data_IF_272567633283
#
_entry.id   IF_272567633283
#
_cell.length_a   1.000
_cell.length_b   1.000
_cell.length_c   1.000
_cell.angle_alpha   90.00
_cell.angle_beta   90.00
_cell.angle_gamma   90.00
#
_symmetry.space_group_name_H-M   'P 1'
#
loop_
_entity.id
_entity.type
_entity.pdbx_description
1 polymer ?
#
# COMPACT_ATOMS: atom_id res chain seq x y z
N UNK A 1 -25.26 29.31 38.71
CA UNK A 1 -24.32 28.21 38.50
C UNK A 1 -22.88 28.35 37.31
N UNK A 2 -22.92 29.20 37.42
CA UNK A 2 -21.92 30.17 36.34
C UNK A 2 -20.49 30.50 37.24
N UNK A 3 -19.85 30.26 38.03
CA UNK A 3 -18.87 30.59 38.81
C UNK A 3 -17.33 29.51 39.47
N UNK A 4 -17.69 28.20 38.66
CA UNK A 4 -16.73 27.20 38.75
C UNK A 4 -15.75 27.47 37.50
N UNK A 5 -15.94 28.05 36.70
CA UNK A 5 -14.80 28.13 35.38
C UNK A 5 -13.94 28.58 35.28
N UNK A 6 -13.50 29.70 36.20
CA UNK A 6 -12.55 30.79 35.35
C UNK A 6 -11.76 31.56 36.53
N UNK A 7 -11.08 29.95 37.62
CA UNK A 7 -10.67 30.71 38.70
C UNK A 7 -9.60 29.78 39.23
N UNK A 8 -9.50 28.63 38.44
CA UNK A 8 -8.24 27.94 39.53
C UNK A 8 -7.10 27.46 38.23
N UNK A 9 -6.10 28.74 37.86
CA UNK A 9 -5.42 28.73 37.31
C UNK A 9 -4.04 28.77 38.19
N UNK A 10 -3.29 27.92 37.80
CA UNK A 10 -2.07 27.47 38.32
C UNK A 10 -1.52 28.54 39.63
N UNK A 11 -1.86 28.71 40.34
CA UNK A 11 -1.30 29.61 41.65
C UNK A 11 -1.53 29.09 42.77
N UNK A 12 -1.89 27.72 42.83
CA UNK A 12 -1.61 27.12 44.46
C UNK A 12 -2.02 25.96 44.62
N UNK A 13 -1.46 24.73 43.96
CA UNK A 13 -1.71 23.72 43.61
C UNK A 13 -0.61 22.75 45.19
N UNK A 14 0.19 23.86 45.05
CA UNK A 14 0.69 23.96 46.63
C UNK A 14 -0.29 23.97 47.87
N UNK A 15 -1.33 25.07 47.81
CA UNK A 15 -1.76 25.35 48.66
C UNK A 15 -3.03 24.49 49.11
N UNK A 16 -3.73 23.67 47.59
CA UNK A 16 -4.76 22.58 47.97
C UNK A 16 -3.93 21.52 48.91
N UNK A 17 -3.01 20.87 48.05
CA UNK A 17 -2.57 19.60 48.49
C UNK A 17 -2.17 20.00 50.09
N UNK A 18 -1.77 21.18 50.75
CA UNK A 18 -1.24 21.22 52.04
C UNK A 18 -2.78 21.56 52.71
N UNK A 19 -3.53 22.03 52.26
CA UNK A 19 -5.13 21.57 52.74
C UNK A 19 -5.33 20.50 52.84
N UNK A 20 -5.42 19.87 51.86
CA UNK A 20 -5.89 18.33 51.62
C UNK A 20 -5.09 17.61 53.19
N UNK A 21 -3.92 17.96 53.27
CA UNK A 21 -2.99 16.77 53.67
C UNK A 21 -3.46 17.43 55.27
N UNK A 22 -3.27 18.62 55.22
CA UNK A 22 -4.01 19.18 57.22
C UNK A 22 -5.17 18.36 57.58
N UNK A 23 -6.22 18.43 56.25
CA UNK A 23 -7.77 18.19 56.86
C UNK A 23 -8.02 16.71 57.13
N UNK A 24 -7.28 15.41 56.05
CA UNK A 24 -7.41 14.51 55.63
C UNK A 24 -6.06 13.42 56.10
N UNK A 25 -5.02 14.65 56.56
CA UNK A 25 -3.95 13.61 56.80
C UNK A 25 -2.93 13.10 55.56
N UNK A 26 -1.56 13.26 55.38
CA UNK A 26 -0.86 12.91 54.46
C UNK A 26 -0.85 11.73 53.69
N UNK A 27 -1.24 10.31 54.31
CA UNK A 27 -1.47 9.56 53.31
C UNK A 27 -2.66 9.33 52.51
N UNK A 28 -3.36 9.60 53.38
CA UNK A 28 -4.73 10.10 52.11
C UNK A 28 -4.32 11.19 51.34
N UNK A 29 -3.59 12.50 51.66
CA UNK A 29 -3.28 13.26 50.61
C UNK A 29 -2.42 12.70 49.34
N UNK A 30 -1.16 12.22 49.86
CA UNK A 30 -0.82 11.27 48.65
C UNK A 30 -1.29 10.75 47.97
N UNK A 31 -2.51 9.67 47.97
CA UNK A 31 -3.04 8.64 47.53
C UNK A 31 -3.78 9.71 46.37
N UNK A 32 -4.55 10.63 46.87
CA UNK A 32 -5.69 11.25 46.25
C UNK A 32 -5.02 12.29 45.17
N UNK A 33 -3.81 13.00 45.53
CA UNK A 33 -2.71 13.18 44.37
C UNK A 33 -2.33 12.16 43.26
N UNK A 34 -1.43 11.07 43.53
CA UNK A 34 -1.59 10.47 42.70
C UNK A 34 -2.34 9.82 42.08
N UNK A 35 -3.76 9.63 42.46
CA UNK A 35 -5.02 9.16 40.64
C UNK A 35 -5.43 10.80 40.80
N UNK A 36 -5.04 12.23 41.18
CA UNK A 36 -5.04 13.23 40.44
C UNK A 36 -4.46 13.44 38.89
N UNK A 37 -3.22 13.43 38.98
CA UNK A 37 -2.25 13.34 38.43
C UNK A 37 -2.51 12.20 37.29
N UNK A 38 -3.21 11.02 37.69
CA UNK A 38 -3.12 9.95 36.66
C UNK A 38 -4.63 10.37 35.68
N UNK A 39 -5.54 11.11 36.47
CA UNK A 39 -6.65 11.64 35.66
C UNK A 39 -6.72 13.20 34.97
N UNK A 40 -5.89 13.69 35.27
CA UNK A 40 -5.23 14.67 34.95
C UNK A 40 -4.27 14.81 33.35
N UNK A 41 -3.81 13.77 32.99
CA UNK A 41 -3.59 13.01 31.83
C UNK A 41 -3.63 13.08 30.69
N UNK A 42 -3.56 13.83 29.84
CA UNK A 42 -4.41 13.92 28.43
C UNK A 42 -4.48 13.21 27.54
N UNK A 43 -5.94 12.70 27.23
CA UNK A 43 -6.04 11.69 26.14
C UNK A 43 -4.93 11.57 25.12
N UNK A 44 -4.94 10.07 24.55
CA UNK A 44 -3.63 10.45 23.29
C UNK A 44 -4.59 9.86 22.45
N UNK A 45 -4.45 10.47 21.09
CA UNK A 45 -4.59 9.57 19.64
C UNK A 45 -3.52 8.47 19.39
N UNK A 46 -4.41 7.60 19.06
CA UNK A 46 -3.48 6.31 18.71
C UNK A 46 -2.87 5.94 17.49
N UNK A 47 -1.40 6.47 16.96
CA UNK A 47 -0.73 6.31 16.00
C UNK A 47 -1.17 5.47 14.79
N UNK A 48 -1.66 4.25 15.13
CA UNK A 48 -1.75 3.05 14.41
C UNK A 48 -3.38 3.81 13.38
N UNK A 49 -4.29 3.84 14.56
CA UNK A 49 -5.25 4.62 14.42
C UNK A 49 -5.43 5.97 13.52
N UNK A 50 -4.09 6.80 13.54
CA UNK A 50 -3.97 7.94 12.79
C UNK A 50 -3.47 7.20 11.61
N UNK A 51 -2.53 6.42 11.53
CA UNK A 51 -1.96 5.67 10.03
C UNK A 51 -3.01 5.13 9.15
N UNK A 52 -4.46 4.96 10.20
CA UNK A 52 -5.39 4.42 8.74
C UNK A 52 -6.04 5.38 9.07
N UNK A 53 -6.04 6.35 9.72
CA UNK A 53 -7.15 7.43 9.34
C UNK A 53 -6.59 7.97 7.65
N UNK A 54 -4.61 8.02 7.68
CA UNK A 54 -4.01 8.73 6.95
C UNK A 54 -4.32 7.92 5.26
N UNK A 55 -4.09 6.33 5.40
CA UNK A 55 -3.69 5.39 4.47
C UNK A 55 -4.88 5.20 4.26
N UNK A 56 -6.01 5.05 4.58
CA UNK A 56 -7.61 4.38 3.99
C UNK A 56 -7.62 5.58 3.61
N UNK A 57 -8.30 6.39 3.70
CA UNK A 57 -9.33 8.01 4.32
C UNK A 57 -8.04 9.20 3.81
N UNK A 58 -7.28 9.35 3.52
CA UNK A 58 -6.50 10.12 3.36
C UNK A 58 -6.31 11.59 3.49
N UNK A 59 -6.63 11.33 4.94
CA UNK A 59 -6.74 12.68 5.96
C UNK A 59 -4.98 12.93 6.12
N UNK A 60 -5.00 14.40 5.99
CA UNK A 60 -3.38 14.36 5.75
C UNK A 60 -2.98 14.55 7.31
N UNK A 61 -1.32 14.05 7.78
CA UNK A 61 -1.33 13.97 9.08
C UNK A 61 -1.14 15.36 9.77
N UNK A 62 -1.21 16.26 9.25
CA UNK A 62 -0.80 17.83 10.24
C UNK A 62 -2.36 18.29 9.99
N UNK A 63 -3.52 17.99 9.46
CA UNK A 63 -4.44 17.93 9.74
C UNK A 63 -5.30 17.25 11.25
N UNK A 64 -4.56 16.02 11.34
CA UNK A 64 -4.87 15.18 12.48
C UNK A 64 -4.10 15.59 13.78
N UNK A 65 -2.78 16.00 13.58
CA UNK A 65 -2.05 16.67 15.15
C UNK A 65 -2.70 17.67 15.23
N UNK A 66 -3.73 18.55 14.36
CA UNK A 66 -3.82 20.17 13.99
C UNK A 66 -5.25 19.97 15.20
N UNK A 67 -5.51 19.01 14.80
CA UNK A 67 -7.16 17.89 15.67
C UNK A 67 -7.16 17.83 16.81
N UNK A 68 -5.83 17.42 17.19
CA UNK A 68 -5.39 16.76 18.24
C UNK A 68 -4.99 18.13 19.51
N UNK A 69 -4.37 18.69 18.80
CA UNK A 69 -3.87 19.87 19.81
C UNK A 69 -4.96 21.13 20.20
N UNK A 70 -5.75 21.26 18.84
CA UNK A 70 -7.26 22.09 19.40
C UNK A 70 -8.36 21.63 20.26
N UNK A 71 -8.18 20.10 20.58
CA UNK A 71 -8.83 19.52 21.18
C UNK A 71 -8.11 19.08 22.87
N UNK A 72 -6.76 19.60 23.19
CA UNK A 72 -5.74 19.31 23.56
C UNK A 72 -5.67 17.94 24.27
N UNK A 73 -5.72 16.74 23.34
CA UNK A 73 -5.31 15.38 22.75
C UNK A 73 -4.26 15.73 22.42
N UNK A 74 -3.26 14.40 23.06
CA UNK A 74 -1.95 14.24 22.48
C UNK A 74 -2.09 13.11 21.39
N UNK A 75 -0.64 13.70 20.53
CA UNK A 75 -1.23 13.06 19.40
C UNK A 75 0.32 11.92 19.58
N UNK A 76 0.44 10.14 19.20
CA UNK A 76 1.16 9.44 19.56
C UNK A 76 2.00 9.41 17.84
N UNK A 77 2.90 10.33 17.59
CA UNK A 77 3.86 10.27 16.68
C UNK A 77 4.67 9.14 16.26
N UNK A 78 5.21 8.32 17.42
CA UNK A 78 6.20 7.26 17.35
C UNK A 78 5.27 5.93 16.79
N UNK A 79 4.26 5.54 17.13
CA UNK A 79 3.11 4.85 16.87
C UNK A 79 2.92 5.07 15.41
N UNK A 80 2.55 6.46 14.81
CA UNK A 80 2.32 6.55 13.44
C UNK A 80 3.48 6.33 12.73
N UNK A 81 4.73 6.29 12.80
CA UNK A 81 5.94 6.18 12.11
C UNK A 81 6.26 4.72 12.09
N UNK A 82 5.87 4.20 13.31
CA UNK A 82 5.97 2.69 12.86
C UNK A 82 5.33 1.81 12.61
N UNK A 83 4.05 2.52 12.04
CA UNK A 83 3.28 1.78 11.31
C UNK A 83 2.82 2.23 9.81
N UNK A 84 3.63 3.72 9.44
CA UNK A 84 4.17 3.95 8.35
C UNK A 84 5.59 2.96 7.82
N UNK A 85 5.99 2.77 8.77
CA UNK A 85 7.60 2.20 8.42
C UNK A 85 7.18 0.33 8.49
N UNK A 86 5.96 -0.33 9.07
CA UNK A 86 5.38 -1.17 8.68
C UNK A 86 5.03 -1.46 7.08
N UNK A 87 3.96 -0.58 7.11
CA UNK A 87 3.27 -0.83 5.55
C UNK A 87 4.82 -0.75 4.55
N UNK A 88 5.31 0.19 4.56
CA UNK A 88 6.79 0.48 3.78
C UNK A 88 7.36 -0.96 3.49
N UNK A 89 8.13 -1.69 4.44
CA UNK A 89 8.50 -3.21 5.16
C UNK A 89 7.52 -3.81 3.89
N UNK A 90 6.14 -3.81 4.27
CA UNK A 90 5.27 -5.11 3.49
C UNK A 90 5.13 -4.69 2.20
N UNK A 91 4.93 -3.42 1.77
CA UNK A 91 5.03 -2.86 0.37
C UNK A 91 6.94 -3.32 -0.20
N UNK A 92 7.55 -3.45 0.28
CA UNK A 92 9.13 -3.65 -0.44
C UNK A 92 9.03 -5.73 -0.48
N UNK A 93 8.51 -6.42 0.17
CA UNK A 93 8.54 -7.73 0.65
C UNK A 93 7.38 -7.98 -0.47
N UNK A 94 6.00 -7.53 -1.09
CA UNK A 94 5.50 -7.88 -1.75
C UNK A 94 5.97 -7.59 -3.37
N UNK A 95 7.17 -6.72 -3.12
CA UNK A 95 7.87 -6.23 -4.20
C UNK A 95 8.73 -7.37 -5.22
N UNK A 96 9.57 -8.14 -3.87
CA UNK A 96 10.50 -8.41 -3.80
C UNK A 96 9.92 -10.28 -3.92
N UNK A 97 8.66 -10.23 -3.50
CA UNK A 97 7.97 -11.70 -4.11
C UNK A 97 7.80 -11.33 -5.48
N UNK A 98 7.35 -10.25 -6.11
CA UNK A 98 6.95 -10.00 -7.57
C UNK A 98 8.50 -10.90 -8.42
N UNK A 99 9.21 -10.45 -7.71
CA UNK A 99 11.13 -9.92 -8.65
C UNK A 99 11.57 -11.74 -8.66
N UNK A 100 10.67 -12.52 -7.50
CA UNK A 100 11.33 -14.02 -7.54
C UNK A 100 10.45 -15.03 -8.30
N UNK A 101 9.42 -14.58 -8.80
CA UNK A 101 9.57 -15.81 -10.24
C UNK A 101 10.82 -15.42 -11.59
N UNK A 102 11.59 -15.88 -11.03
CA UNK A 102 12.82 -16.32 -11.68
C UNK A 102 12.20 -16.58 -12.97
N UNK A 103 12.07 -15.29 -14.47
CA UNK A 103 11.78 -15.86 -15.41
C UNK A 103 12.03 -17.09 -15.96
N UNK A 104 11.01 -18.31 -16.74
CA UNK A 104 11.52 -19.36 -16.92
C UNK A 104 12.44 -19.35 -17.39
N UNK A 105 13.61 -20.30 -17.55
CA UNK A 105 14.84 -20.52 -18.37
C UNK A 105 14.48 -20.23 -20.06
N UNK A 106 13.85 -20.65 -20.44
CA UNK A 106 13.06 -20.90 -21.65
C UNK A 106 12.73 -18.89 -22.38
N UNK A 107 12.67 -17.77 -21.20
CA UNK A 107 12.64 -16.62 -22.04
C UNK A 107 14.14 -16.19 -22.30
N UNK A 108 15.06 -16.90 -21.44
CA UNK A 108 16.62 -15.79 -20.84
C UNK A 108 16.68 -16.50 -23.11
N UNK A 109 16.49 -16.99 -23.48
CA UNK A 109 17.28 -17.60 -24.21
C UNK A 109 16.68 -16.62 -25.48
N UNK A 110 15.56 -16.38 -25.60
CA UNK A 110 14.65 -15.95 -26.93
C UNK A 110 15.36 -14.14 -26.88
N UNK A 111 14.92 -13.93 -28.21
CA UNK A 111 15.75 -12.49 -28.75
C UNK A 111 14.00 -11.71 -27.81
N UNK A 112 14.47 -10.21 -27.86
CA UNK A 112 13.85 -9.05 -27.22
C UNK A 112 12.87 -9.23 -28.17
N UNK A 113 11.46 -9.03 -27.62
CA UNK A 113 10.32 -8.82 -28.30
C UNK A 113 10.66 -7.25 -28.98
N UNK A 114 10.52 -6.53 -30.01
CA UNK A 114 10.09 -5.18 -30.57
C UNK A 114 8.41 -4.32 -29.82
N UNK A 115 8.48 -3.55 -29.18
CA UNK A 115 7.59 -2.79 -28.86
C UNK A 115 6.97 -1.42 -29.80
N UNK A 116 5.84 -1.83 -30.62
CA UNK A 116 4.97 -1.15 -31.78
C UNK A 116 3.85 -0.25 -31.47
N UNK A 117 3.54 -0.42 -30.30
CA UNK A 117 1.88 0.09 -29.92
C UNK A 117 1.78 1.78 -30.00
N UNK A 118 2.76 2.31 -29.54
CA UNK A 118 2.94 4.01 -29.85
C UNK A 118 2.30 4.14 -31.27
N UNK A 119 2.75 3.73 -32.27
CA UNK A 119 2.75 3.89 -34.16
C UNK A 119 0.86 3.40 -34.26
N UNK A 120 0.77 1.52 -34.13
CA UNK A 120 -0.16 1.18 -34.57
C UNK A 120 -0.60 -0.22 -33.49
N UNK A 121 -1.75 -0.19 -33.53
CA UNK A 121 -2.39 -1.22 -32.81
C UNK A 121 -2.74 -3.11 -33.48
N UNK A 122 -1.94 -2.74 -34.86
CA UNK A 122 -2.48 -4.08 -35.23
C UNK A 122 -0.54 -4.27 -35.78
N UNK A 123 -0.08 -5.76 -35.71
CA UNK A 123 1.03 -5.99 -36.06
C UNK A 123 0.60 -7.47 -37.18
N UNK A 124 1.57 -7.30 -38.41
CA UNK A 124 1.61 -8.05 -39.56
C UNK A 124 2.67 -8.79 -39.42
N UNK A 125 2.55 -10.19 -40.03
CA UNK A 125 3.87 -11.33 -40.53
C UNK A 125 4.74 -11.38 -38.45
N UNK A 126 4.09 -11.52 -37.77
CA UNK A 126 4.98 -12.03 -36.80
C UNK A 126 5.11 -13.15 -36.23
N UNK A 127 6.44 -13.39 -35.88
CA UNK A 127 6.98 -14.40 -35.89
C UNK A 127 6.96 -15.22 -34.57
N UNK A 128 6.11 -16.22 -33.98
CA UNK A 128 5.95 -16.94 -32.92
C UNK A 128 7.40 -17.43 -32.26
N UNK A 129 8.15 -16.63 -31.26
CA UNK A 129 9.16 -17.08 -31.17
C UNK A 129 9.32 -18.59 -30.25
N UNK A 130 8.17 -18.49 -29.01
CA UNK A 130 7.96 -19.57 -28.30
C UNK A 130 6.39 -19.41 -27.93
N UNK A 131 5.91 -20.89 -27.81
CA UNK A 131 4.91 -21.13 -26.87
C UNK A 131 5.02 -21.75 -25.53
N UNK A 132 4.54 -20.99 -24.70
CA UNK A 132 4.70 -21.79 -23.25
C UNK A 132 3.59 -21.84 -22.62
N UNK A 133 3.46 -23.76 -22.13
CA UNK A 133 1.80 -24.12 -21.76
C UNK A 133 2.59 -24.42 -20.12
N UNK A 134 1.60 -24.31 -19.02
CA UNK A 134 2.41 -24.87 -18.07
C UNK A 134 3.91 -24.92 -17.70
N UNK A 135 4.39 -23.75 -17.93
CA UNK A 135 5.80 -23.39 -17.76
C UNK A 135 6.63 -24.34 -18.26
N UNK A 136 6.25 -24.66 -19.87
CA UNK A 136 7.01 -25.41 -20.47
C UNK A 136 7.03 -25.38 -21.94
N UNK A 137 8.17 -25.23 -22.53
CA UNK A 137 8.08 -24.72 -23.73
C UNK A 137 7.43 -25.90 -24.96
N UNK A 138 6.54 -25.22 -25.63
CA UNK A 138 5.64 -26.49 -27.01
C UNK A 138 5.64 -25.68 -28.00
N UNK A 139 5.27 -26.98 -29.05
CA UNK A 139 5.13 -26.86 -30.45
C UNK A 139 4.01 -25.96 -30.92
N UNK A 140 2.37 -26.32 -29.79
CA UNK A 140 1.39 -26.16 -30.54
C UNK A 140 0.40 -25.75 -28.88
N UNK A 141 -0.75 -25.20 -29.39
CA UNK A 141 -1.57 -25.21 -28.41
C UNK A 141 -2.98 -25.82 -28.70
N UNK A 142 -3.96 -27.14 -28.31
CA UNK A 142 -4.95 -27.40 -29.16
C UNK A 142 -6.26 -26.12 -28.68
N UNK A 143 -7.28 -26.68 -29.47
CA UNK A 143 -8.58 -25.56 -28.91
C UNK A 143 -8.80 -25.96 -27.92
N UNK A 144 -8.97 -24.41 -26.72
CA UNK A 144 -9.49 -25.07 -25.95
C UNK A 144 -8.30 -25.07 -24.47
N UNK A 145 -7.03 -25.16 -25.03
CA UNK A 145 -5.90 -24.56 -23.81
C UNK A 145 -5.50 -23.66 -23.83
N UNK A 146 -4.90 -23.05 -23.13
CA UNK A 146 -4.54 -21.65 -22.31
C UNK A 146 -2.73 -21.72 -22.13
N UNK A 147 -2.33 -21.03 -23.16
CA UNK A 147 -0.39 -20.71 -22.85
C UNK A 147 -0.07 -19.04 -23.15
N UNK A 148 1.02 -18.85 -23.20
CA UNK A 148 1.89 -17.44 -23.45
C UNK A 148 2.62 -17.67 -24.92
N UNK A 149 1.95 -16.70 -26.08
CA UNK A 149 2.64 -16.15 -27.08
C UNK A 149 3.87 -15.12 -26.86
N UNK A 150 4.86 -15.66 -27.08
CA UNK A 150 6.12 -14.82 -27.00
C UNK A 150 6.34 -14.51 -29.08
N UNK A 151 6.10 -13.23 -28.96
CA UNK A 151 6.51 -13.06 -30.50
C UNK A 151 7.52 -11.58 -30.46
N UNK A 152 7.85 -12.15 -31.93
CA UNK A 152 9.30 -11.13 -32.14
C UNK A 152 8.84 -9.45 -32.15
N UNK A 153 7.76 -9.57 -32.52
CA UNK A 153 6.76 -7.79 -32.26
C UNK A 153 5.50 -8.00 -32.22
N UNK A 154 5.41 -6.91 -31.41
CA UNK A 154 4.21 -6.85 -31.02
C UNK A 154 3.65 -5.36 -30.41
N UNK A 155 2.29 -4.90 -30.53
CA UNK A 155 1.48 -3.37 -30.48
C UNK A 155 1.04 -3.21 -29.19
N UNK A 156 1.07 -4.84 -28.18
CA UNK A 156 0.43 -4.65 -26.82
C UNK A 156 1.10 -4.11 -25.82
N UNK A 157 -0.12 -3.55 -25.14
CA UNK A 157 0.82 -2.93 -23.69
C UNK A 157 1.03 -4.03 -22.56
N UNK A 158 1.96 -4.17 -22.30
CA UNK A 158 2.32 -5.22 -20.88
C UNK A 158 2.13 -4.46 -19.82
N UNK A 159 1.47 -5.24 -19.00
CA UNK A 159 0.40 -4.53 -17.47
C UNK A 159 2.19 -4.19 -16.59
N UNK A 160 1.63 -3.12 -16.16
CA UNK A 160 3.18 -2.16 -15.73
C UNK A 160 2.23 -1.01 -14.54
N UNK A 161 2.73 -1.10 -13.50
CA UNK A 161 2.57 -0.12 -13.19
C UNK A 161 1.03 -0.34 -12.12
N UNK A 162 0.43 -0.91 -11.94
CA UNK A 162 -0.97 -1.43 -11.65
C UNK A 162 -1.72 -1.01 -12.92
N UNK A 163 -1.31 -0.76 -14.34
CA UNK A 163 -2.48 -0.83 -15.16
C UNK A 163 -2.56 -2.15 -15.58
N UNK A 164 -3.91 -2.62 -16.16
CA UNK A 164 -3.80 -3.82 -16.71
C UNK A 164 -3.96 -3.77 -18.19
N UNK A 165 -2.78 -4.88 -18.87
CA UNK A 165 -2.29 -5.00 -19.76
C UNK A 165 -3.24 -5.96 -21.19
N UNK A 166 -2.86 -5.00 -22.23
CA UNK A 166 -3.76 -5.40 -23.81
C UNK A 166 -4.49 -6.32 -23.76
N UNK A 167 -5.71 -6.93 -24.38
CA UNK A 167 -6.50 -7.77 -24.76
C UNK A 167 -6.52 -7.54 -26.43
N UNK A 168 -6.82 -9.07 -26.79
CA UNK A 168 -7.29 -8.35 -28.53
C UNK A 168 -7.34 -10.13 -29.03
N UNK A 169 -6.19 -10.08 -29.82
CA UNK A 169 -6.89 -11.14 -30.67
C UNK A 169 -5.51 -11.70 -32.30
N UNK A 170 -5.68 -12.83 -31.85
CA UNK A 170 -4.53 -13.52 -33.42
C UNK A 170 -5.50 -13.48 -34.42
N UNK A 171 -5.41 -13.31 -35.79
CA UNK A 171 -5.90 -14.08 -36.83
C UNK A 171 -4.95 -15.16 -37.64
N UNK A 172 -5.50 -15.58 -38.55
CA UNK A 172 -4.54 -16.44 -39.42
C UNK A 172 -4.20 -15.20 -40.13
N UNK A 173 -2.91 -15.90 -41.10
CA UNK A 173 -2.22 -15.16 -42.22
C UNK A 173 -3.44 -14.72 -43.43
N UNK A 174 -4.28 -15.01 -43.77
CA UNK A 174 -5.63 -14.40 -45.17
C UNK A 174 -6.45 -13.68 -43.81
N UNK A 175 -6.51 -13.48 -42.57
CA UNK A 175 -7.13 -13.13 -41.58
C UNK A 175 -8.54 -13.27 -41.56
N UNK A 176 -8.82 -14.21 -42.44
CA UNK A 176 -10.38 -14.64 -42.48
C UNK A 176 -10.83 -15.60 -41.20
N UNK A 177 -9.97 -15.89 -40.59
CA UNK A 177 -9.78 -16.52 -39.05
C UNK A 177 -9.68 -16.65 -37.89
N UNK A 178 -9.98 -16.40 -37.04
CA UNK A 178 -9.63 -16.15 -35.51
C UNK A 178 -9.01 -17.11 -34.79
N UNK A 179 -7.69 -17.15 -34.84
CA UNK A 179 -6.83 -18.12 -34.43
C UNK A 179 -6.86 -18.31 -32.75
N UNK A 180 -6.57 -17.50 -32.18
CA UNK A 180 -6.68 -17.10 -30.87
C UNK A 180 -7.34 -15.48 -30.26
N UNK A 181 -7.65 -15.72 -28.90
CA UNK A 181 -7.66 -14.32 -28.10
C UNK A 181 -6.38 -14.41 -27.45
N UNK A 182 -6.43 -13.41 -26.90
CA UNK A 182 -5.22 -12.81 -25.95
C UNK A 182 -5.88 -12.02 -24.78
N UNK A 183 -5.80 -12.94 -24.16
CA UNK A 183 -6.41 -12.54 -22.62
C UNK A 183 -5.80 -11.38 -21.72
N UNK A 184 -4.51 -11.46 -21.84
CA UNK A 184 -3.56 -10.41 -21.07
C UNK A 184 -2.21 -10.37 -21.99
N UNK A 185 -1.75 -9.18 -21.59
CA UNK A 185 -0.16 -9.08 -21.97
C UNK A 185 0.82 -8.57 -20.81
N UNK A 186 1.60 -9.01 -20.70
CA UNK A 186 2.65 -9.17 -19.59
C UNK A 186 4.71 -9.19 -20.09
N UNK A 187 5.13 -8.85 -19.13
CA UNK A 187 6.96 -8.37 -19.33
C UNK A 187 7.03 -9.87 -18.66
N UNK A 188 7.84 -10.89 -19.23
CA UNK A 188 7.97 -11.60 -18.56
C UNK A 188 9.56 -11.83 -17.77
N UNK A 189 10.38 -10.56 -18.15
CA UNK A 189 11.46 -10.01 -17.27
C UNK A 189 11.25 -8.89 -17.12
N UNK A 190 11.29 -8.35 -15.30
CA UNK A 190 10.96 -6.96 -14.80
C UNK A 190 11.89 -6.17 -15.54
N UNK A 191 12.40 -4.70 -16.22
CA UNK A 191 13.85 -3.96 -16.16
C UNK A 191 14.41 -4.07 -17.18
N UNK A 192 14.13 -4.76 -18.16
CA UNK A 192 14.89 -4.56 -19.56
C UNK A 192 13.96 -4.14 -20.35
#
# INVERSE_FOLDING_TARGET
MQAIKDGVTSRDESVLWRFVSEVFGQERSDFARREFERFSQPPVVDGALAFKLYDTFGLPPDFLQDLARDRGVLFDQAGFDSAMAQQRERARASWKGAVKQTANPAYQQLPKSTFEGYRQTRSENCEVLAIIKDGQGVQQLSPGEQGEIILDHTPFYAESGGQVGDRGWFYSEDHNALVAEVTGCYSPIQGV
#
